data_IF_039974909995
#
_entry.id   IF_039974909995
#
_cell.length_a   1.000
_cell.length_b   1.000
_cell.length_c   1.000
_cell.angle_alpha   90.00
_cell.angle_beta   90.00
_cell.angle_gamma   90.00
#
_symmetry.space_group_name_H-M   'P 1'
#
loop_
_entity.id
_entity.type
_entity.pdbx_description
1 polymer ?
#
# COMPACT_ATOMS: atom_id res chain seq x y z
N UNK A 1 23.80 -74.93 22.09
CA UNK A 1 22.41 -74.91 21.40
C UNK A 1 22.40 -73.10 21.78
N UNK A 2 22.67 -72.09 21.45
CA UNK A 2 22.51 -70.66 21.02
C UNK A 2 21.15 -70.31 19.97
N UNK A 3 20.45 -69.59 20.45
CA UNK A 3 18.62 -68.97 20.27
C UNK A 3 19.54 -67.59 20.04
N UNK A 4 19.67 -67.09 18.66
CA UNK A 4 20.14 -65.53 17.83
C UNK A 4 18.74 -65.20 17.60
N UNK A 5 18.79 -64.15 18.50
CA UNK A 5 17.76 -63.30 18.73
C UNK A 5 18.15 -62.06 17.33
N UNK A 6 17.11 -62.21 16.40
CA UNK A 6 16.91 -61.02 15.23
C UNK A 6 15.62 -60.18 15.89
N UNK A 7 16.35 -59.27 15.68
CA UNK A 7 15.54 -57.70 16.40
C UNK A 7 15.60 -57.30 14.71
N UNK A 8 13.80 -57.04 14.07
CA UNK A 8 13.01 -56.78 12.77
C UNK A 8 13.07 -54.82 13.56
N UNK A 9 14.60 -54.18 12.87
CA UNK A 9 13.82 -52.74 12.75
C UNK A 9 12.68 -52.41 11.44
N UNK A 10 12.24 -51.66 12.16
CA UNK A 10 11.00 -51.62 11.37
C UNK A 10 11.78 -50.09 10.56
N UNK A 11 11.36 -49.40 9.40
CA UNK A 11 11.98 -48.14 9.02
C UNK A 11 9.93 -47.37 9.13
N UNK A 12 11.03 -46.50 10.07
CA UNK A 12 10.30 -45.26 10.47
C UNK A 12 9.78 -44.24 9.00
N UNK A 13 8.96 -44.67 8.59
CA UNK A 13 8.41 -43.55 7.07
C UNK A 13 8.11 -42.17 7.93
N UNK A 14 9.12 -41.71 7.43
CA UNK A 14 8.76 -40.24 7.39
C UNK A 14 7.64 -39.33 6.19
N UNK A 15 6.43 -39.05 6.56
CA UNK A 15 5.65 -37.81 6.04
C UNK A 15 6.00 -36.54 6.19
N UNK A 16 6.84 -36.31 4.98
CA UNK A 16 7.02 -34.65 4.59
C UNK A 16 5.88 -34.20 4.64
N UNK A 17 4.97 -33.47 5.61
CA UNK A 17 4.30 -32.45 5.27
C UNK A 17 4.52 -31.27 4.28
N UNK A 18 4.11 -31.23 2.94
CA UNK A 18 4.08 -30.24 2.14
C UNK A 18 3.11 -29.26 2.50
N UNK A 19 3.55 -28.00 3.09
CA UNK A 19 3.20 -26.48 3.43
C UNK A 19 2.27 -26.28 1.79
N UNK A 20 0.95 -26.44 2.03
CA UNK A 20 0.73 -25.22 1.10
C UNK A 20 0.85 -23.62 0.39
N UNK A 21 1.80 -24.48 -0.57
CA UNK A 21 2.35 -22.97 -1.44
C UNK A 21 1.46 -21.50 -1.69
N UNK A 22 1.41 -20.72 -1.01
CA UNK A 22 0.63 -19.69 -1.76
C UNK A 22 0.74 -19.19 -2.28
N UNK A 23 0.20 -19.39 -3.85
CA UNK A 23 0.41 -18.97 -4.71
C UNK A 23 0.60 -17.30 -4.62
N UNK A 24 1.12 -16.16 -4.98
CA UNK A 24 0.77 -15.22 -5.13
C UNK A 24 0.54 -14.71 -6.16
N UNK A 25 -0.63 -14.14 -6.55
CA UNK A 25 -1.57 -14.11 -7.51
C UNK A 25 -0.88 -12.92 -8.55
N UNK A 26 -0.23 -13.14 -9.93
CA UNK A 26 0.00 -12.98 -10.64
C UNK A 26 -0.41 -11.59 -11.08
N UNK A 27 0.52 -10.72 -11.23
CA UNK A 27 0.43 -9.44 -11.11
C UNK A 27 -0.46 -9.02 -12.71
N UNK A 28 -1.86 -9.02 -12.54
CA UNK A 28 -2.31 -8.64 -13.66
C UNK A 28 -2.88 -7.14 -14.04
N UNK A 29 -2.11 -6.54 -15.08
CA UNK A 29 -2.08 -5.25 -15.48
C UNK A 29 -2.54 -5.00 -17.10
N UNK A 30 -3.29 -6.55 -17.17
CA UNK A 30 -4.39 -5.94 -18.81
C UNK A 30 -5.32 -5.23 -18.56
N UNK A 31 -5.80 -4.53 -19.43
CA UNK A 31 -7.12 -3.42 -19.46
C UNK A 31 -6.49 -2.18 -19.30
N UNK A 32 -5.32 -1.78 -18.08
CA UNK A 32 -5.07 -0.43 -17.52
C UNK A 32 -3.92 -0.16 -19.05
N UNK A 33 -4.36 1.44 -19.68
CA UNK A 33 -3.53 1.93 -20.20
C UNK A 33 -2.20 2.09 -20.28
N UNK A 34 -1.52 2.42 -21.17
CA UNK A 34 -0.26 2.78 -20.88
C UNK A 34 -0.11 4.01 -19.89
N UNK A 35 1.05 4.20 -18.87
CA UNK A 35 1.04 5.91 -18.34
C UNK A 35 1.20 6.47 -19.86
N UNK A 36 1.10 7.77 -19.77
CA UNK A 36 1.06 9.23 -20.38
C UNK A 36 2.31 9.65 -19.92
N UNK A 37 2.82 10.23 -21.34
CA UNK A 37 4.64 10.60 -21.52
C UNK A 37 4.47 11.75 -19.90
N UNK A 38 5.48 11.63 -19.37
CA UNK A 38 6.21 12.24 -18.18
C UNK A 38 5.47 11.20 -16.76
N UNK A 39 4.43 10.27 -17.06
CA UNK A 39 4.32 9.70 -16.29
C UNK A 39 5.02 8.56 -15.56
N UNK A 40 5.29 7.79 -14.33
CA UNK A 40 5.80 6.56 -14.08
C UNK A 40 4.71 5.97 -13.16
N UNK A 41 4.21 4.41 -13.58
CA UNK A 41 3.07 3.97 -13.09
C UNK A 41 3.86 3.19 -11.28
N UNK A 42 3.39 3.33 -10.64
CA UNK A 42 3.25 2.29 -9.52
C UNK A 42 2.41 1.77 -9.26
N UNK A 43 2.72 0.54 -8.61
CA UNK A 43 1.49 -0.30 -8.20
C UNK A 43 1.03 -0.72 -6.75
N UNK A 44 0.38 -0.91 -5.75
CA UNK A 44 -0.09 -1.49 -4.90
C UNK A 44 -0.26 -3.08 -5.27
N UNK A 45 0.20 -3.71 -4.96
CA UNK A 45 -0.68 -5.40 -4.78
C UNK A 45 -0.75 -5.79 -3.54
N UNK A 46 -2.28 -5.75 -2.84
CA UNK A 46 -2.24 -6.58 -1.76
C UNK A 46 -2.04 -8.09 -1.39
N UNK A 47 -1.35 -8.44 -1.47
CA UNK A 47 -1.40 -10.00 -1.45
C UNK A 47 -2.09 -10.80 -0.50
N UNK A 48 -3.50 -11.23 -0.98
CA UNK A 48 -3.75 -11.72 -0.30
C UNK A 48 -5.01 -10.59 0.45
N UNK A 49 -5.57 -11.37 1.63
CA UNK A 49 -6.18 -10.94 3.02
C UNK A 49 -4.94 -10.02 3.06
N UNK A 50 -5.31 -8.67 4.10
CA UNK A 50 -4.23 -8.04 5.04
C UNK A 50 -4.31 -9.34 6.49
N UNK A 51 -3.42 -9.35 7.10
CA UNK A 51 -3.51 -10.02 8.19
C UNK A 51 -4.39 -9.47 8.97
N UNK A 52 -5.08 -10.28 10.14
CA UNK A 52 -5.91 -9.94 10.97
C UNK A 52 -5.55 -9.28 11.80
N UNK A 53 -6.13 -8.15 12.66
CA UNK A 53 -5.76 -7.57 13.98
C UNK A 53 -5.89 -8.68 15.25
N UNK A 54 -5.11 -8.27 15.94
CA UNK A 54 -5.32 -9.51 16.91
C UNK A 54 -5.66 -8.42 18.42
N UNK A 55 -6.21 -7.40 18.38
CA UNK A 55 -7.25 -6.61 18.49
C UNK A 55 -8.58 -6.81 18.48
N UNK A 56 -9.37 -7.80 19.37
CA UNK A 56 -10.62 -7.77 19.00
C UNK A 56 -11.74 -6.32 18.73
N UNK A 57 -11.09 -5.02 19.00
CA UNK A 57 -11.67 -3.95 18.91
C UNK A 57 -11.73 -3.46 17.28
N UNK A 58 -10.78 -4.34 16.26
CA UNK A 58 -10.96 -3.97 15.13
C UNK A 58 -11.50 -4.74 14.27
N UNK A 59 -12.19 -4.77 13.21
CA UNK A 59 -13.12 -5.25 12.52
C UNK A 59 -12.05 -6.24 11.53
N UNK A 60 -12.13 -7.60 11.51
CA UNK A 60 -11.69 -8.90 10.96
C UNK A 60 -12.33 -8.16 9.02
N UNK A 61 -13.40 -8.00 9.26
CA UNK A 61 -14.11 -8.13 7.97
C UNK A 61 -13.55 -6.97 6.61
N UNK A 62 -13.05 -7.25 5.56
CA UNK A 62 -12.60 -6.68 4.46
C UNK A 62 -13.17 -5.56 3.68
N UNK A 63 -14.52 -5.68 4.01
CA UNK A 63 -15.59 -4.26 3.66
C UNK A 63 -15.35 -3.43 4.17
N UNK A 64 -14.77 -3.78 5.69
CA UNK A 64 -14.80 -2.56 6.68
C UNK A 64 -13.32 -1.07 6.52
N UNK A 65 -12.61 -2.25 5.24
CA UNK A 65 -10.95 -1.81 5.81
C UNK A 65 -10.77 -1.15 4.25
N UNK A 66 -9.76 0.13 4.08
CA UNK A 66 -9.32 0.93 3.38
C UNK A 66 -7.93 1.09 3.27
N UNK A 67 -7.55 1.33 2.08
CA UNK A 67 -6.10 1.78 1.63
C UNK A 67 -5.94 3.23 1.59
N UNK A 68 -5.50 3.75 2.84
CA UNK A 68 -4.72 4.88 2.29
C UNK A 68 -3.52 5.15 1.10
N UNK A 69 -3.92 6.04 0.16
CA UNK A 69 -3.12 6.48 -1.07
C UNK A 69 -2.03 7.57 -0.34
N UNK A 70 -0.85 7.62 -0.35
CA UNK A 70 0.15 8.66 0.28
C UNK A 70 0.77 9.30 -1.01
N UNK A 71 0.49 10.47 -1.97
CA UNK A 71 1.55 10.55 -2.82
C UNK A 71 1.80 11.76 -1.87
N UNK A 72 3.40 11.80 -2.61
CA UNK A 72 4.07 13.00 -1.63
C UNK A 72 6.34 12.82 -2.57
N UNK A 73 6.41 13.51 -1.94
CA UNK A 73 8.20 14.21 -2.78
C UNK A 73 9.07 13.74 -1.41
N UNK A 74 10.05 13.06 -0.77
CA UNK A 74 11.45 13.15 -0.68
C UNK A 74 12.22 14.56 -0.65
N UNK A 75 12.38 15.20 -0.25
CA UNK A 75 12.82 16.39 -0.19
C UNK A 75 13.59 17.10 1.00
N UNK A 76 14.74 17.27 0.56
CA UNK A 76 15.89 17.97 1.32
C UNK A 76 14.89 18.77 2.70
N UNK A 77 15.72 18.86 3.46
CA UNK A 77 15.11 19.83 4.71
C UNK A 77 15.96 20.37 5.19
N UNK A 78 15.85 21.50 5.62
CA UNK A 78 16.98 22.52 6.33
C UNK A 78 15.89 23.58 7.22
N UNK A 79 16.02 24.58 7.74
CA UNK A 79 15.31 25.37 8.43
C UNK A 79 14.08 26.13 7.65
N UNK A 80 14.10 25.97 6.94
CA UNK A 80 12.90 26.56 6.16
C UNK A 80 11.61 25.67 6.04
N UNK A 81 10.47 26.33 5.89
CA UNK A 81 9.07 25.38 6.19
C UNK A 81 8.68 25.05 4.39
N UNK A 82 8.83 23.59 4.23
CA UNK A 82 8.25 23.23 2.95
C UNK A 82 7.43 22.82 2.83
N UNK A 83 6.59 22.48 2.02
CA UNK A 83 5.33 22.03 1.58
C UNK A 83 5.17 21.78 -0.10
N UNK A 84 4.56 20.82 -0.67
CA UNK A 84 3.77 20.24 -1.87
C UNK A 84 3.23 21.42 -2.66
N UNK A 85 2.96 21.49 -3.51
CA UNK A 85 2.32 21.92 -3.81
C UNK A 85 1.10 21.30 -5.75
N UNK A 86 0.33 21.17 -6.17
CA UNK A 86 0.31 20.47 -7.49
C UNK A 86 -0.87 20.03 -7.16
N UNK A 87 -1.48 19.07 -8.45
CA UNK A 87 -2.94 18.81 -8.42
C UNK A 87 -3.08 17.83 -7.61
N UNK A 88 -5.00 17.28 -7.08
CA UNK A 88 -4.56 16.52 -6.23
C UNK A 88 -5.13 15.06 -7.26
N UNK A 89 -4.66 13.78 -5.84
CA UNK A 89 -4.62 12.65 -6.85
C UNK A 89 -6.15 12.57 -7.88
N UNK A 90 -6.48 12.27 -8.87
CA UNK A 90 -7.68 11.62 -9.17
C UNK A 90 -7.88 10.51 -9.28
N UNK A 91 -9.22 10.10 -9.55
CA UNK A 91 -9.81 8.46 -9.95
C UNK A 91 -10.09 8.16 -11.50
N UNK A 92 -9.50 7.43 -12.54
CA UNK A 92 -10.37 7.17 -13.22
C UNK A 92 -10.90 5.59 -13.44
N UNK A 93 -12.05 5.62 -13.75
CA UNK A 93 -12.72 4.05 -13.91
C UNK A 93 -12.05 3.71 -15.27
N UNK A 94 -11.91 2.81 -15.37
CA UNK A 94 -11.86 2.08 -16.93
C UNK A 94 -13.14 1.21 -17.39
N UNK A 95 -13.53 1.55 -18.87
CA UNK A 95 -14.62 1.13 -18.91
C UNK A 95 -14.76 -0.21 -19.76
N UNK A 96 -13.62 -0.65 -20.31
CA UNK A 96 -13.48 -1.55 -20.03
C UNK A 96 -12.90 -2.97 -19.07
N UNK A 97 -13.13 -2.47 -18.07
CA UNK A 97 -12.62 -3.43 -16.73
C UNK A 97 -13.56 -3.25 -15.22
N UNK A 98 -14.20 -4.25 -15.60
CA UNK A 98 -15.41 -4.42 -14.01
C UNK A 98 -14.50 -3.95 -13.21
N UNK A 99 -14.73 -2.95 -12.33
CA UNK A 99 -13.99 -2.82 -10.99
C UNK A 99 -12.41 -2.07 -10.90
N UNK A 100 -12.06 -2.27 -12.74
CA UNK A 100 -10.64 -1.71 -12.02
C UNK A 100 -10.67 -0.02 -12.28
N UNK A 101 -9.68 0.68 -11.65
CA UNK A 101 -9.17 1.88 -11.34
C UNK A 101 -8.15 2.44 -11.30
N UNK A 102 -7.88 3.11 -12.56
CA UNK A 102 -6.79 4.54 -12.62
C UNK A 102 -6.48 5.51 -11.49
N UNK A 103 -5.31 5.72 -10.72
CA UNK A 103 -5.40 6.74 -10.28
C UNK A 103 -4.32 7.72 -10.61
N UNK A 104 -4.49 8.90 -10.70
CA UNK A 104 -3.18 9.56 -11.68
C UNK A 104 -2.94 11.18 -11.07
N UNK A 105 -2.21 11.57 -10.80
CA UNK A 105 -1.46 12.97 -10.53
C UNK A 105 -1.26 13.52 -11.98
N UNK A 106 -2.37 14.83 -12.04
CA UNK A 106 -1.78 15.48 -13.94
C UNK A 106 -1.19 16.63 -13.34
N UNK A 107 -0.08 16.63 -13.88
CA UNK A 107 0.81 18.12 -13.82
C UNK A 107 1.98 18.21 -12.82
N UNK A 108 2.62 18.91 -13.01
CA UNK A 108 3.80 19.03 -12.05
C UNK A 108 3.22 19.58 -10.77
N UNK A 109 4.15 18.74 -9.78
CA UNK A 109 4.67 18.65 -8.72
C UNK A 109 5.14 19.57 -7.43
N UNK A 110 5.36 21.20 -6.84
CA UNK A 110 6.46 21.83 -7.08
C UNK A 110 6.17 21.84 -5.04
N UNK A 111 7.62 22.08 -5.26
CA UNK A 111 8.34 21.96 -3.72
C UNK A 111 8.06 23.35 -3.56
N UNK A 112 7.66 24.23 -2.37
CA UNK A 112 7.19 25.43 -1.98
C UNK A 112 7.96 25.30 -0.86
N UNK A 113 9.21 26.61 -0.41
CA UNK A 113 9.77 26.33 0.77
C UNK A 113 9.51 28.26 1.09
N UNK A 114 9.93 28.55 2.20
CA UNK A 114 10.47 29.83 2.96
C UNK A 114 11.93 30.38 2.20
N UNK A 115 11.98 31.43 2.79
CA UNK A 115 13.65 31.88 2.22
C UNK A 115 14.34 32.09 3.24
N UNK A 116 14.57 31.63 4.26
CA UNK A 116 15.03 31.91 5.73
C UNK A 116 16.64 31.98 5.51
N UNK A 117 17.63 32.45 6.32
CA UNK A 117 19.00 32.45 5.70
C UNK A 117 19.15 31.06 7.15
N UNK A 118 19.19 29.92 6.53
CA UNK A 118 19.76 29.09 7.61
C UNK A 118 21.37 28.84 7.84
N UNK A 119 21.62 28.80 8.98
CA UNK A 119 22.80 28.64 9.96
C UNK A 119 23.18 27.31 9.37
N UNK A 120 24.81 27.42 9.37
CA UNK A 120 25.00 25.48 9.46
C UNK A 120 25.17 24.68 10.05
N UNK A 121 24.93 24.54 11.09
CA UNK A 121 24.70 24.14 11.93
C UNK A 121 22.61 23.42 12.15
N UNK A 122 22.08 23.90 11.08
CA UNK A 122 20.61 23.70 11.40
C UNK A 122 20.69 22.25 10.60
N UNK A 123 20.13 21.16 10.86
CA UNK A 123 19.84 20.10 10.54
C UNK A 123 19.60 19.98 9.50
N UNK A 124 20.58 19.10 8.74
CA UNK A 124 19.99 19.14 7.16
C UNK A 124 19.89 17.44 7.18
N UNK A 125 18.42 17.11 6.47
CA UNK A 125 17.84 15.45 5.99
C UNK A 125 16.59 15.90 5.20
N UNK A 126 16.44 14.67 4.91
CA UNK A 126 15.28 14.14 4.02
C UNK A 126 14.08 14.17 4.76
N UNK A 127 12.49 14.33 4.22
CA UNK A 127 11.48 14.62 4.87
C UNK A 127 10.91 13.85 3.56
N UNK A 128 9.90 13.23 4.00
CA UNK A 128 8.75 12.90 3.16
C UNK A 128 7.71 13.60 3.19
N UNK A 129 7.52 14.93 2.30
CA UNK A 129 6.53 15.82 1.93
C UNK A 129 5.36 14.80 1.21
N UNK A 130 4.07 15.22 2.21
CA UNK A 130 2.94 14.32 1.24
C UNK A 130 2.37 15.64 0.73
N UNK A 131 1.24 14.99 -0.66
CA UNK A 131 0.70 16.17 -1.25
C UNK A 131 -0.44 15.98 -0.86
N UNK A 132 -1.16 17.20 -0.76
CA UNK A 132 -2.55 17.27 -0.17
C UNK A 132 -3.14 17.45 1.10
N UNK A 133 -4.23 17.53 1.55
CA UNK A 133 -3.72 17.86 3.41
C UNK A 133 -4.93 16.44 3.86
N UNK A 134 -5.81 16.69 2.88
CA UNK A 134 -6.87 15.23 3.05
C UNK A 134 -6.27 13.57 3.30
N UNK A 135 -6.44 12.65 3.35
CA UNK A 135 -6.24 11.47 4.05
C UNK A 135 -7.13 10.80 2.14
N UNK A 136 -6.42 10.47 1.38
CA UNK A 136 -7.00 9.95 0.33
C UNK A 136 -7.19 8.18 0.52
N UNK A 137 -8.17 7.89 0.83
CA UNK A 137 -9.02 6.73 1.41
C UNK A 137 -9.71 5.79 -0.24
N UNK A 138 -8.98 4.53 -0.36
CA UNK A 138 -9.83 4.16 -1.05
C UNK A 138 -10.35 2.35 -0.47
N UNK A 139 -11.40 1.86 -1.03
CA UNK A 139 -12.08 0.88 -0.55
C UNK A 139 -10.97 -0.33 -0.66
N UNK A 140 -10.57 -1.40 0.31
CA UNK A 140 -9.58 -2.28 0.29
C UNK A 140 -10.35 -2.82 -0.87
N UNK A 141 -9.79 -4.06 -1.45
CA UNK A 141 -9.54 -5.02 -2.49
C UNK A 141 -8.78 -6.04 -3.01
N UNK A 142 -8.48 -7.17 -2.81
CA UNK A 142 -7.41 -8.46 -2.24
C UNK A 142 -7.45 -9.15 -4.21
N UNK A 143 -8.60 -8.89 -4.70
CA UNK A 143 -8.80 -9.13 -6.12
C UNK A 143 -8.12 -8.04 -7.63
N UNK A 144 -7.85 -7.01 -6.96
CA UNK A 144 -7.26 -6.60 -7.82
C UNK A 144 -6.11 -5.30 -7.63
N UNK A 145 -5.30 -4.79 -8.31
CA UNK A 145 -3.95 -3.95 -8.03
C UNK A 145 -4.48 -2.74 -7.86
N UNK A 146 -3.91 -1.55 -6.78
CA UNK A 146 -4.34 -0.23 -6.95
C UNK A 146 -2.80 0.18 -7.74
N UNK A 147 -3.00 0.55 -9.47
CA UNK A 147 -2.47 1.37 -10.29
C UNK A 147 -2.59 2.98 -10.05
N UNK A 148 -1.42 3.39 -10.07
CA UNK A 148 -1.49 5.08 -9.86
C UNK A 148 -0.51 5.63 -10.62
N UNK A 149 -0.63 6.14 -11.81
CA UNK A 149 0.42 7.29 -12.39
C UNK A 149 0.59 8.46 -11.64
N UNK A 150 1.87 8.68 -11.68
CA UNK A 150 2.58 9.86 -11.43
C UNK A 150 3.86 10.60 -11.96
N UNK A 151 4.09 12.01 -12.32
CA UNK A 151 4.99 12.43 -12.22
C UNK A 151 6.06 12.06 -11.70
N UNK A 152 7.42 12.13 -12.64
CA UNK A 152 8.59 12.06 -12.36
C UNK A 152 8.89 12.78 -11.06
N UNK A 153 9.70 11.85 -10.41
CA UNK A 153 10.35 12.29 -8.52
C UNK A 153 8.98 12.52 -8.22
N UNK A 154 8.09 11.95 -8.45
CA UNK A 154 6.76 12.26 -7.12
C UNK A 154 6.69 10.02 -7.21
N UNK A 155 6.29 9.85 -5.33
CA UNK A 155 6.49 8.46 -4.75
C UNK A 155 5.26 8.22 -4.54
N UNK A 156 4.87 7.21 -4.29
CA UNK A 156 3.43 6.83 -3.41
C UNK A 156 4.09 5.87 -2.43
N UNK A 157 3.43 6.32 -1.43
CA UNK A 157 3.38 5.37 -0.29
C UNK A 157 1.82 4.79 0.20
N UNK A 158 1.59 4.12 0.89
CA UNK A 158 0.49 3.39 1.59
C UNK A 158 0.61 2.80 2.89
N UNK A 159 -0.92 2.75 3.31
CA UNK A 159 -1.13 2.21 4.37
C UNK A 159 -2.71 1.60 4.23
N UNK A 160 -2.78 0.58 4.96
CA UNK A 160 -4.13 0.21 5.27
C UNK A 160 -4.47 1.14 6.51
N UNK A 161 -6.12 0.91 6.63
CA UNK A 161 -6.82 1.36 7.44
C UNK A 161 -7.90 0.20 7.75
N UNK A 162 -7.90 -0.46 9.36
CA UNK A 162 -8.72 -0.73 9.52
C UNK A 162 -10.42 -0.36 10.42
N UNK A 163 -11.52 -0.21 10.62
CA UNK A 163 -12.44 0.37 11.05
C UNK A 163 -12.84 -0.70 12.37
N UNK A 164 -12.91 0.15 13.17
CA UNK A 164 -13.61 -0.72 14.34
C UNK A 164 -14.46 -1.27 14.52
N UNK A 165 -15.26 -2.28 15.04
CA UNK A 165 -15.89 -3.30 15.33
C UNK A 165 -17.32 -2.73 15.79
N UNK A 166 -17.08 -1.90 16.83
CA UNK A 166 -18.03 -0.71 17.49
C UNK A 166 -18.83 0.47 16.39
N UNK A 167 -19.71 -0.15 16.59
CA UNK A 167 -20.70 1.45 16.05
C UNK A 167 -21.50 2.27 17.22
N UNK A 168 -21.61 3.85 16.81
CA UNK A 168 -22.20 4.29 17.41
C UNK A 168 -23.30 4.73 16.74
N UNK A 169 -24.60 5.08 17.60
CA UNK A 169 -25.82 5.41 17.10
C UNK A 169 -25.78 7.45 16.96
N UNK A 170 -26.85 8.01 15.66
CA UNK A 170 -26.03 9.19 15.74
C UNK A 170 -27.97 10.02 16.51
N UNK A 171 -27.47 10.99 17.10
CA UNK A 171 -28.69 11.62 17.16
C UNK A 171 -29.24 12.20 16.33
N UNK A 172 -31.02 12.38 17.10
CA UNK A 172 -31.34 12.94 15.90
C UNK A 172 -32.04 14.31 16.19
N UNK A 173 -31.81 15.15 15.31
CA UNK A 173 -31.92 17.07 15.95
C UNK A 173 -33.54 16.99 15.60
#
# INVERSE_FOLDING_TARGET
MGLGLWKLALPVLMVAASAPAVAIPRLDLSGYPAPKQGLKRWVIQPSGLLPKSEDAMISSNPLDWRIQLIVGKEVEVDCNVKRLSGPSLSMQRLPKATGKALFEVRGPVLVLSTRMACTQEQAKGKSFLSLGKQPYLIPYNSSWPVVVDLPEGVVLRWRAWKAETRQQDAVRL
#
